data_IF_102027572200
#
_entry.id   IF_102027572200
#
_cell.length_a   1.000
_cell.length_b   1.000
_cell.length_c   1.000
_cell.angle_alpha   90.00
_cell.angle_beta   90.00
_cell.angle_gamma   90.00
#
_symmetry.space_group_name_H-M   'P 1'
#
loop_
_entity.id
_entity.type
_entity.pdbx_description
1 polymer ?
#
# COMPACT_ATOMS: atom_id res chain seq x y z
N UNK A 1 -16.34 1.39 -13.47
CA UNK A 1 -15.90 1.94 -11.93
C UNK A 1 -18.28 3.01 -11.89
N UNK A 2 -18.39 3.67 -12.48
CA UNK A 2 -19.28 4.80 -12.57
C UNK A 2 -20.47 4.15 -12.34
N UNK A 3 -20.53 2.83 -13.18
CA UNK A 3 -21.69 2.35 -13.03
C UNK A 3 -22.35 1.29 -11.79
N UNK A 4 -20.74 0.88 -11.30
CA UNK A 4 -20.78 0.57 -9.96
C UNK A 4 -21.28 0.84 -8.76
N UNK A 5 -20.61 2.55 -8.80
CA UNK A 5 -21.14 3.35 -7.99
C UNK A 5 -22.19 3.66 -8.11
N UNK A 6 -22.61 4.07 -9.06
CA UNK A 6 -24.46 4.70 -9.36
C UNK A 6 -24.70 3.47 -8.72
N UNK A 7 -25.54 2.32 -9.50
CA UNK A 7 -25.99 1.11 -9.77
C UNK A 7 -26.46 0.68 -8.40
N UNK A 8 -24.93 -0.11 -7.64
CA UNK A 8 -25.07 -0.55 -6.34
C UNK A 8 -24.27 0.33 -5.29
N UNK A 9 -24.22 1.67 -5.44
CA UNK A 9 -23.63 2.58 -4.46
C UNK A 9 -22.81 1.92 -3.54
N UNK A 10 -21.43 1.46 -4.60
CA UNK A 10 -20.17 1.15 -3.48
C UNK A 10 -19.83 2.41 -3.38
N UNK A 11 -18.48 1.92 -2.19
CA UNK A 11 -17.91 3.12 -1.97
C UNK A 11 -16.59 3.29 -1.92
N UNK A 12 -16.23 2.64 -2.67
CA UNK A 12 -14.57 2.69 -3.34
C UNK A 12 -14.37 1.83 -3.89
N UNK A 13 -13.02 1.73 -4.69
CA UNK A 13 -12.25 1.00 -5.53
C UNK A 13 -10.79 0.61 -5.98
N UNK A 14 -10.55 -0.73 -5.23
CA UNK A 14 -9.51 -1.10 -5.05
C UNK A 14 -9.33 -1.74 -6.75
N UNK A 15 -7.89 -1.29 -7.21
CA UNK A 15 -7.18 -1.63 -8.44
C UNK A 15 -6.02 -2.79 -8.29
N UNK A 16 -6.68 -4.03 -8.29
CA UNK A 16 -5.33 -5.15 -8.53
C UNK A 16 -4.65 -4.67 -9.93
N UNK A 17 -3.14 -5.07 -10.04
CA UNK A 17 -2.27 -4.57 -10.92
C UNK A 17 -2.43 -3.10 -11.04
N UNK A 18 -2.63 -1.86 -10.53
CA UNK A 18 -3.30 -0.32 -11.08
C UNK A 18 -1.97 -0.22 -12.12
N UNK A 19 -0.74 -0.37 -11.62
CA UNK A 19 0.22 -0.13 -12.53
C UNK A 19 0.31 -0.79 -14.20
N UNK A 20 -0.68 -1.39 -14.61
CA UNK A 20 -1.18 -1.64 -16.20
C UNK A 20 -1.88 -0.64 -16.33
N UNK A 21 -2.56 0.32 -15.88
CA UNK A 21 -3.10 1.66 -16.13
C UNK A 21 -2.30 2.99 -15.92
N UNK A 22 -2.60 3.64 -16.76
CA UNK A 22 -1.79 4.75 -16.85
C UNK A 22 -2.73 5.96 -15.76
N UNK A 23 -1.49 7.14 -15.79
CA UNK A 23 -2.33 7.71 -14.58
C UNK A 23 -2.96 8.96 -15.26
N UNK A 24 -3.68 9.36 -16.65
CA UNK A 24 -4.57 9.91 -17.03
C UNK A 24 -6.05 9.07 -16.94
N UNK A 25 -5.59 8.42 -16.90
CA UNK A 25 -7.29 7.18 -16.35
C UNK A 25 -7.69 7.13 -14.97
N UNK A 26 -6.35 7.02 -14.13
CA UNK A 26 -6.52 6.81 -12.90
C UNK A 26 -7.19 8.44 -12.16
N UNK A 27 -6.30 9.56 -13.16
CA UNK A 27 -7.01 10.93 -12.60
C UNK A 27 -8.50 11.25 -13.57
N UNK A 28 -8.47 10.47 -14.24
CA UNK A 28 -9.79 10.62 -14.93
C UNK A 28 -11.14 10.29 -14.25
N UNK A 29 -10.40 8.97 -13.71
CA UNK A 29 -11.79 8.03 -12.49
C UNK A 29 -11.78 8.84 -11.55
N UNK A 30 -10.68 9.53 -10.80
CA UNK A 30 -11.08 10.45 -9.51
C UNK A 30 -11.84 11.13 -9.51
N UNK A 31 -11.68 12.29 -11.40
CA UNK A 31 -12.59 13.43 -11.12
C UNK A 31 -14.00 13.16 -11.16
N UNK A 32 -14.43 11.74 -11.85
CA UNK A 32 -15.90 11.61 -12.38
C UNK A 32 -16.28 11.27 -11.07
N UNK A 33 -15.52 10.74 -10.04
CA UNK A 33 -15.90 10.23 -8.64
C UNK A 33 -16.53 11.81 -8.17
N UNK A 34 -15.40 12.22 -7.99
CA UNK A 34 -15.38 13.72 -7.29
C UNK A 34 -17.10 14.88 -7.84
N UNK A 35 -17.02 15.09 -9.07
CA UNK A 35 -17.99 15.46 -9.67
C UNK A 35 -19.22 14.90 -9.04
N UNK A 36 -19.65 13.62 -9.03
CA UNK A 36 -20.31 13.07 -8.74
C UNK A 36 -21.22 13.04 -7.38
N UNK A 37 -20.24 12.90 -6.58
CA UNK A 37 -20.38 12.31 -5.45
C UNK A 37 -19.78 13.46 -4.26
N UNK A 38 -19.10 14.10 -4.43
CA UNK A 38 -17.90 14.99 -3.60
C UNK A 38 -16.36 14.41 -3.85
N UNK A 39 -15.31 15.15 -3.41
CA UNK A 39 -13.68 15.36 -3.61
C UNK A 39 -13.56 14.48 -2.18
N UNK A 40 -12.92 13.75 -2.54
CA UNK A 40 -12.53 12.12 -2.00
C UNK A 40 -13.58 11.33 -1.38
N UNK A 41 -14.57 11.80 -1.65
CA UNK A 41 -16.24 10.41 -0.68
C UNK A 41 -15.85 9.31 -1.41
N UNK A 42 -15.91 8.95 -2.44
CA UNK A 42 -15.41 7.54 -3.00
C UNK A 42 -13.84 7.26 -2.94
N UNK A 43 -13.51 6.10 -2.00
CA UNK A 43 -12.46 5.63 -1.96
C UNK A 43 -12.36 5.01 -3.14
N UNK A 44 -10.84 5.15 -3.80
CA UNK A 44 -9.69 4.88 -4.82
C UNK A 44 -8.15 4.74 -4.33
N UNK A 45 -8.50 3.34 -4.66
CA UNK A 45 -6.39 3.21 -4.50
C UNK A 45 -6.05 1.52 -5.30
N UNK A 46 -4.88 1.25 -5.28
CA UNK A 46 -4.79 -0.07 -5.68
C UNK A 46 -3.30 -0.48 -5.52
N UNK A 47 -2.69 -1.50 -6.60
CA UNK A 47 -1.41 -1.82 -6.44
C UNK A 47 -0.49 -0.91 -7.39
N UNK A 48 0.58 -0.36 -6.98
CA UNK A 48 1.44 0.17 -7.85
C UNK A 48 2.23 -0.39 -8.26
N UNK A 49 2.16 -1.75 -9.07
CA UNK A 49 3.07 -2.55 -9.75
C UNK A 49 2.30 -2.73 -11.15
N UNK A 50 2.62 -3.77 -11.65
CA UNK A 50 2.44 -4.40 -13.29
C UNK A 50 2.76 -5.50 -13.47
N UNK A 51 2.05 -6.63 -14.07
CA UNK A 51 2.49 -7.34 -14.77
C UNK A 51 3.93 -7.15 -15.96
N UNK A 52 4.47 -7.46 -16.52
CA UNK A 52 5.48 -7.28 -17.44
C UNK A 52 5.28 -6.63 -18.63
N UNK A 53 3.93 -7.16 -19.42
CA UNK A 53 3.66 -6.53 -20.58
C UNK A 53 1.88 -5.70 -19.88
N UNK A 54 1.69 -4.51 -20.67
CA UNK A 54 0.68 -4.07 -20.24
C UNK A 54 0.37 -3.14 -22.06
N UNK A 55 -1.04 -2.86 -21.93
CA UNK A 55 -1.61 -2.30 -23.46
C UNK A 55 -1.78 -0.88 -23.08
N UNK A 56 -0.93 -0.25 -22.46
CA UNK A 56 -0.34 1.25 -22.31
C UNK A 56 0.78 1.29 -23.82
N UNK A 57 0.17 2.31 -24.76
CA UNK A 57 1.32 2.52 -25.95
C UNK A 57 1.81 3.60 -25.20
N UNK A 58 2.76 4.12 -26.21
CA UNK A 58 3.11 5.69 -26.65
C UNK A 58 3.93 6.15 -25.31
N UNK A 59 4.43 5.58 -24.36
CA UNK A 59 5.19 6.03 -23.29
C UNK A 59 4.46 6.66 -22.17
N UNK A 60 2.90 6.34 -22.26
CA UNK A 60 2.19 7.62 -21.07
C UNK A 60 2.57 6.77 -19.83
N UNK A 61 2.88 7.83 -19.07
CA UNK A 61 2.98 7.69 -17.62
C UNK A 61 1.96 6.78 -17.16
N UNK A 62 2.58 5.41 -16.16
CA UNK A 62 1.73 4.91 -15.20
C UNK A 62 1.91 4.93 -14.22
N UNK A 63 0.16 4.26 -13.36
CA UNK A 63 -0.17 4.36 -12.51
C UNK A 63 1.03 3.64 -11.43
N UNK A 64 2.66 3.48 -11.45
CA UNK A 64 3.13 2.94 -10.52
C UNK A 64 3.81 3.66 -9.60
N UNK A 65 4.58 3.44 -9.00
CA UNK A 65 4.94 3.53 -7.52
C UNK A 65 5.36 5.39 -7.74
N UNK A 66 6.71 4.82 -8.50
CA UNK A 66 8.04 6.21 -8.80
C UNK A 66 6.82 7.16 -9.54
N UNK A 67 5.43 7.25 -10.04
CA UNK A 67 4.91 7.80 -10.66
C UNK A 67 3.23 8.84 -9.37
N UNK A 68 3.37 8.39 -8.27
CA UNK A 68 2.63 8.98 -7.24
C UNK A 68 2.09 10.27 -7.41
N UNK A 69 3.29 11.24 -7.71
CA UNK A 69 3.31 12.50 -7.75
C UNK A 69 2.51 13.07 -8.70
N UNK A 70 2.01 12.47 -9.93
CA UNK A 70 1.33 12.31 -10.81
C UNK A 70 0.08 12.26 -10.86
N UNK A 71 -0.10 11.40 -9.89
CA UNK A 71 -1.72 10.94 -9.22
C UNK A 71 -2.28 12.45 -9.05
N UNK A 72 -3.91 12.64 -8.99
CA UNK A 72 -4.25 12.98 -7.47
C UNK A 72 -4.23 12.60 -6.13
N UNK A 73 -4.56 13.02 -5.28
CA UNK A 73 -4.39 13.66 -3.77
C UNK A 73 -5.19 12.23 -3.39
N UNK A 74 -5.75 12.48 -3.54
CA UNK A 74 -7.60 11.05 -3.56
C UNK A 74 -7.04 10.09 -3.94
N UNK A 75 -5.89 9.30 -4.84
CA UNK A 75 -5.81 7.89 -5.31
C UNK A 75 -4.74 7.58 -4.13
N UNK A 76 -4.95 6.28 -3.37
CA UNK A 76 -3.96 6.01 -3.00
C UNK A 76 -3.45 4.96 -3.64
N UNK A 77 -1.86 3.94 -3.28
CA UNK A 77 -1.21 3.47 -3.52
C UNK A 77 -1.02 2.57 -2.31
N UNK A 78 -1.01 1.09 -1.93
CA UNK A 78 -0.55 0.01 -1.34
C UNK A 78 1.34 0.21 -1.15
N UNK A 79 1.41 0.75 -0.18
CA UNK A 79 3.08 0.80 0.51
C UNK A 79 3.39 -0.71 0.89
N UNK A 80 4.19 -1.07 0.04
CA UNK A 80 5.39 -2.29 0.05
C UNK A 80 6.26 -2.23 0.69
N UNK A 81 6.50 -1.13 0.68
CA UNK A 81 7.81 -0.78 1.52
C UNK A 81 7.53 -0.57 3.55
N UNK A 82 6.65 -0.02 3.56
CA UNK A 82 5.97 0.16 5.06
C UNK A 82 5.86 -2.09 5.01
N UNK A 83 5.01 -2.31 4.35
CA UNK A 83 5.41 -3.82 4.89
C UNK A 83 6.01 -4.09 4.88
N UNK A 84 7.07 -4.20 4.21
CA UNK A 84 8.72 -5.22 4.05
C UNK A 84 9.64 -4.41 5.51
N UNK A 85 9.34 -3.36 5.64
CA UNK A 85 9.83 -2.56 6.40
C UNK A 85 9.78 -3.03 8.02
N UNK A 86 8.12 -3.18 8.48
CA UNK A 86 7.58 -3.63 9.50
C UNK A 86 8.04 -5.01 9.59
N UNK A 87 7.27 -6.09 8.93
CA UNK A 87 7.33 -7.82 8.63
C UNK A 87 8.51 -8.28 7.95
N UNK A 88 9.50 -7.70 7.40
CA UNK A 88 10.48 -8.21 6.17
C UNK A 88 9.62 -8.44 4.79
N UNK A 89 10.55 -8.68 4.11
CA UNK A 89 10.37 -8.84 2.85
C UNK A 89 8.89 -10.15 2.44
N UNK A 90 8.18 -10.14 1.67
CA UNK A 90 7.35 -10.89 1.33
C UNK A 90 7.15 -11.73 0.20
N UNK A 91 8.59 -11.47 -0.57
CA UNK A 91 9.43 -12.27 -1.33
C UNK A 91 10.51 -13.11 -0.47
N UNK A 92 10.70 -13.09 0.22
CA UNK A 92 11.67 -13.72 1.01
C UNK A 92 11.24 -13.93 2.48
N UNK A 93 10.61 -15.57 2.30
CA UNK A 93 9.90 -15.75 3.75
C UNK A 93 10.45 -15.52 4.80
N UNK A 94 12.35 -16.30 5.09
CA UNK A 94 12.91 -16.13 5.94
C UNK A 94 13.09 -15.13 6.53
N UNK A 95 13.18 -13.92 5.30
CA UNK A 95 13.86 -12.55 5.80
C UNK A 95 12.63 -11.88 6.66
N UNK A 96 13.62 -11.30 8.12
CA UNK A 96 13.13 -10.60 8.74
C UNK A 96 13.05 -8.93 8.52
N UNK A 97 11.86 -8.51 9.41
CA UNK A 97 11.98 -7.06 8.90
C UNK A 97 11.67 -6.38 10.66
N UNK A 98 11.85 -5.20 11.00
CA UNK A 98 12.13 -4.08 11.95
C UNK A 98 11.13 -5.46 13.49
N UNK A 99 10.19 -5.79 13.36
CA UNK A 99 9.63 -6.09 14.44
C UNK A 99 10.42 -7.44 15.12
N UNK A 100 11.00 -8.26 14.46
CA UNK A 100 11.78 -9.58 14.52
C UNK A 100 13.20 -8.72 14.85
N UNK A 101 13.83 -7.75 15.08
CA UNK A 101 14.97 -7.34 15.72
C UNK A 101 16.09 -6.58 14.31
N UNK A 102 15.63 -7.32 13.35
CA UNK A 102 16.29 -6.48 12.01
C UNK A 102 16.32 -5.09 12.14
N UNK A 103 17.90 -4.86 11.61
CA UNK A 103 18.17 -3.81 11.45
C UNK A 103 17.85 -3.33 10.23
N UNK A 104 18.40 -1.93 10.01
CA UNK A 104 18.73 -0.97 8.71
C UNK A 104 17.51 -0.83 8.27
N UNK A 105 16.39 -0.96 9.15
CA UNK A 105 14.78 -0.34 8.69
C UNK A 105 14.25 0.59 9.83
N UNK A 106 15.18 1.07 10.48
CA UNK A 106 14.75 2.40 10.97
C UNK A 106 14.17 3.11 10.51
N UNK A 107 15.15 3.98 9.65
CA UNK A 107 14.48 5.21 8.57
C UNK A 107 13.55 4.71 7.71
N UNK A 108 12.89 3.64 7.23
CA UNK A 108 11.88 2.88 6.84
C UNK A 108 10.83 2.83 7.43
N UNK A 109 11.22 2.90 8.92
CA UNK A 109 9.67 2.87 10.23
C UNK A 109 9.60 4.34 10.10
N UNK A 110 10.55 5.28 10.47
CA UNK A 110 10.29 6.96 10.68
C UNK A 110 9.28 7.46 9.16
N UNK A 111 9.62 6.87 7.98
CA UNK A 111 9.46 7.60 6.98
C UNK A 111 7.95 6.97 6.44
N UNK A 112 7.53 5.49 7.01
CA UNK A 112 6.12 4.78 7.25
C UNK A 112 5.19 5.55 7.94
N UNK A 113 5.86 5.99 9.20
CA UNK A 113 5.23 6.55 10.32
C UNK A 113 4.87 8.16 9.58
N UNK A 114 5.39 8.90 8.87
CA UNK A 114 5.00 10.33 7.91
C UNK A 114 4.34 9.47 6.85
N UNK A 115 3.66 8.59 6.21
CA UNK A 115 3.64 8.46 4.79
C UNK A 115 4.22 8.53 3.76
N UNK A 116 5.50 8.59 3.94
CA UNK A 116 6.57 8.89 3.01
C UNK A 116 6.95 10.06 2.28
N UNK A 117 6.88 10.99 3.08
CA UNK A 117 6.16 12.52 2.19
C UNK A 117 7.55 13.44 2.86
N UNK A 118 8.91 12.90 3.36
CA UNK A 118 9.94 13.28 2.97
C UNK A 118 10.96 13.08 2.05
N UNK A 119 11.30 11.43 2.37
CA UNK A 119 12.20 11.23 1.03
C UNK A 119 11.55 10.28 0.08
N UNK A 120 10.29 10.47 0.07
CA UNK A 120 9.22 9.50 -1.30
C UNK A 120 9.37 8.04 -1.22
N UNK A 121 8.72 7.66 -2.19
CA UNK A 121 8.63 6.57 -2.62
C UNK A 121 9.17 6.16 -3.44
N UNK A 122 10.13 4.51 -3.25
CA UNK A 122 11.33 4.28 -4.43
C UNK A 122 10.82 3.76 -5.33
N UNK A 123 11.14 4.23 -6.68
CA UNK A 123 10.65 3.11 -7.69
C UNK A 123 11.89 1.99 -7.87
N UNK A 124 10.70 0.69 -8.54
CA UNK A 124 11.87 -0.63 -8.73
C UNK A 124 13.36 0.27 -9.51
N UNK A 125 13.16 0.72 -10.49
CA UNK A 125 14.54 1.50 -11.16
C UNK A 125 15.25 2.82 -10.12
N UNK A 126 15.08 2.85 -8.94
CA UNK A 126 15.66 3.94 -8.27
C UNK A 126 15.01 5.61 -7.88
N UNK A 127 14.44 5.72 -8.68
CA UNK A 127 13.35 6.72 -8.81
C UNK A 127 12.16 6.58 -7.28
N UNK A 128 12.79 8.11 -6.89
CA UNK A 128 11.92 8.85 -6.04
C UNK A 128 10.58 9.81 -6.07
N UNK A 129 9.73 9.49 -5.81
CA UNK A 129 8.29 10.53 -5.91
C UNK A 129 8.08 10.58 -4.30
N UNK A 130 7.61 11.98 -4.26
CA UNK A 130 7.03 12.41 -2.87
C UNK A 130 5.80 11.81 -2.82
N UNK A 131 4.94 11.51 -1.75
CA UNK A 131 3.59 11.80 -1.79
C UNK A 131 2.70 13.23 -1.98
N UNK A 132 1.82 13.32 -2.17
CA UNK A 132 1.22 14.69 -2.00
C UNK A 132 1.07 15.12 -1.46
N UNK A 133 0.34 13.67 -0.42
CA UNK A 133 -0.71 13.86 0.63
C UNK A 133 -0.70 12.72 1.45
N UNK A 134 -0.97 11.75 3.10
CA UNK A 134 -0.36 10.97 3.23
C UNK A 134 -1.96 10.33 2.93
N UNK A 135 -3.13 11.04 2.20
CA UNK A 135 -4.26 9.83 1.53
C UNK A 135 -3.55 8.90 0.49
N UNK A 136 -2.77 9.40 -0.03
CA UNK A 136 -1.88 8.72 -1.28
C UNK A 136 -1.15 6.99 -0.56
N UNK A 137 -0.87 7.24 0.72
CA UNK A 137 -0.44 5.74 0.88
C UNK A 137 -1.79 4.75 1.57
N UNK A 138 -1.79 3.90 1.26
CA UNK A 138 -2.39 2.66 1.94
C UNK A 138 -1.26 1.88 2.72
N UNK A 139 -1.56 2.14 4.08
CA UNK A 139 -1.05 1.42 4.85
C UNK A 139 -0.51 -0.04 5.06
N UNK A 140 -0.42 -1.07 5.62
CA UNK A 140 -0.61 -2.96 5.45
C UNK A 140 0.39 -3.49 5.66
N UNK A 141 0.36 -4.17 6.58
CA UNK A 141 1.35 -5.50 6.45
C UNK A 141 0.79 -7.02 6.10
N UNK A 142 -0.28 -6.93 5.65
CA UNK A 142 -1.56 -8.41 4.99
C UNK A 142 -2.09 -8.15 4.17
N UNK A 143 -2.33 -8.33 3.17
CA UNK A 143 -3.22 -8.83 2.12
C UNK A 143 -3.96 -9.75 1.47
N UNK A 144 -4.88 -10.09 0.71
CA UNK A 144 -4.69 -11.53 -0.22
C UNK A 144 -3.46 -12.28 -0.48
N UNK A 145 -2.52 -11.31 -0.98
CA UNK A 145 -1.24 -11.74 -1.42
C UNK A 145 -0.11 -12.11 -0.75
N UNK A 146 0.28 -13.32 -0.71
CA UNK A 146 1.80 -13.60 0.17
C UNK A 146 1.57 -13.79 1.85
N UNK A 147 1.96 -14.46 2.20
CA UNK A 147 1.95 -14.67 3.83
C UNK A 147 1.16 -13.25 4.46
N UNK A 148 0.78 -13.95 5.74
CA UNK A 148 0.08 -13.20 6.92
C UNK A 148 1.10 -12.51 7.44
N UNK A 149 0.73 -11.22 8.31
CA UNK A 149 2.22 -11.35 9.12
C UNK A 149 2.00 -12.17 10.29
N UNK A 150 0.85 -13.03 10.83
CA UNK A 150 1.04 -14.13 11.61
C UNK A 150 2.03 -15.49 10.77
N UNK A 151 1.62 -15.64 9.74
CA UNK A 151 2.75 -16.58 9.13
C UNK A 151 4.03 -16.36 8.82
N UNK A 152 4.16 -14.84 8.74
CA UNK A 152 5.81 -14.61 8.36
C UNK A 152 6.02 -14.63 9.94
N UNK A 153 5.68 -14.37 10.84
CA UNK A 153 6.49 -14.46 12.38
C UNK A 153 6.39 -16.29 12.45
N UNK A 154 5.82 -17.02 12.50
CA UNK A 154 6.31 -18.63 12.17
C UNK A 154 7.38 -18.71 11.49
N UNK A 155 7.70 -17.89 10.46
CA UNK A 155 8.74 -18.16 9.63
C UNK A 155 10.09 -17.50 10.30
N UNK A 156 10.02 -16.47 10.85
CA UNK A 156 10.90 -15.43 11.51
C UNK A 156 11.33 -15.13 12.89
N UNK A 157 10.14 -15.88 14.24
CA UNK A 157 10.47 -15.59 15.18
C UNK A 157 10.20 -17.04 16.07
N UNK A 158 10.71 -16.72 17.13
CA UNK A 158 10.33 -18.00 18.10
C UNK A 158 8.80 -17.66 18.58
N UNK A 159 8.10 -19.10 18.78
CA UNK A 159 6.68 -19.08 18.85
C UNK A 159 6.29 -18.05 19.84
N UNK A 160 6.78 -18.51 21.07
CA UNK A 160 6.19 -17.46 22.63
C UNK A 160 6.55 -16.18 22.35
N UNK A 161 7.25 -15.24 21.48
CA UNK A 161 7.25 -13.95 20.59
C UNK A 161 6.42 -13.67 19.93
N UNK A 162 5.52 -14.57 19.40
CA UNK A 162 4.99 -14.33 18.17
C UNK A 162 3.54 -13.22 18.19
N UNK A 163 3.01 -13.34 19.10
CA UNK A 163 2.15 -12.69 19.73
C UNK A 163 2.32 -10.98 20.54
N UNK A 164 3.71 -11.06 20.69
CA UNK A 164 3.96 -9.71 21.28
C UNK A 164 4.52 -8.85 20.38
N UNK A 165 5.15 -9.59 19.30
CA UNK A 165 5.69 -9.04 17.97
C UNK A 165 4.07 -8.73 16.99
N UNK A 166 3.12 -9.36 17.16
CA UNK A 166 1.79 -9.01 16.20
C UNK A 166 1.52 -8.06 16.78
N UNK A 167 1.52 -7.47 18.04
CA UNK A 167 1.05 -6.44 18.64
C UNK A 167 1.98 -5.60 18.32
N UNK A 168 3.21 -5.48 18.44
CA UNK A 168 4.34 -4.24 18.31
C UNK A 168 3.70 -4.13 17.05
N UNK A 169 3.56 -4.76 15.57
CA UNK A 169 3.62 -4.43 14.27
C UNK A 169 2.26 -3.51 14.26
N UNK A 170 1.28 -4.06 14.78
CA UNK A 170 -0.02 -3.39 15.17
C UNK A 170 0.03 -2.01 15.91
N UNK A 171 0.88 -1.91 16.65
CA UNK A 171 1.55 -0.54 17.11
C UNK A 171 2.00 0.26 15.77
N UNK A 172 2.87 -0.32 15.17
CA UNK A 172 3.28 0.62 14.57
C UNK A 172 2.49 1.34 12.85
N UNK A 173 1.92 -0.15 12.71
CA UNK A 173 0.70 0.65 11.36
C UNK A 173 -0.19 1.59 11.76
N UNK A 174 -0.74 0.93 12.93
CA UNK A 174 -2.31 1.58 13.40
C UNK A 174 -1.67 3.05 13.67
N UNK A 175 -0.51 3.85 14.06
CA UNK A 175 0.12 4.72 13.85
C UNK A 175 0.35 5.90 12.98
N UNK A 176 0.59 5.20 11.72
CA UNK A 176 1.55 5.69 10.71
C UNK A 176 0.01 6.41 10.07
N UNK A 177 0.73 7.55 9.47
CA UNK A 177 -0.63 8.55 8.82
C UNK A 177 -0.92 7.30 7.26
N UNK A 178 -1.55 8.52 6.54
CA UNK A 178 -2.51 7.48 5.79
C UNK A 178 -4.18 6.68 5.88
N UNK A 179 -4.27 5.89 4.92
CA UNK A 179 -4.97 4.85 4.93
C UNK A 179 -4.80 3.68 5.40
N UNK A 180 -5.57 3.06 6.65
CA UNK A 180 -4.89 1.70 7.02
C UNK A 180 -5.90 0.84 6.50
N UNK A 181 -5.10 -0.15 5.87
CA UNK A 181 -5.60 -1.43 5.38
C UNK A 181 -5.80 -2.81 5.91
N UNK A 182 -6.35 -2.87 6.97
CA UNK A 182 -6.63 -4.79 7.39
C UNK A 182 -6.85 -5.61 7.18
N UNK A 183 -6.14 -7.01 6.60
CA UNK A 183 -6.46 -8.22 6.49
C UNK A 183 -7.82 -8.48 6.92
N UNK A 184 -8.92 -9.11 6.30
CA UNK A 184 -10.03 -9.30 7.59
C UNK A 184 -9.59 -10.65 8.11
N UNK A 185 -9.27 -10.86 10.10
CA UNK A 185 -8.91 -11.79 10.54
C UNK A 185 -7.21 -11.55 11.30
N UNK A 186 -6.78 -9.88 10.87
CA UNK A 186 -5.89 -9.89 11.21
C UNK A 186 -5.54 -9.60 12.97
N UNK A 187 -6.61 -9.01 13.33
CA UNK A 187 -6.99 -8.52 14.61
C UNK A 187 -6.73 -10.02 15.60
N UNK A 188 -6.80 -11.34 15.17
CA UNK A 188 -7.05 -11.95 15.84
C UNK A 188 -6.08 -13.55 15.40
N UNK A 189 -4.76 -12.98 14.62
CA UNK A 189 -4.00 -13.09 14.48
C UNK A 189 -4.23 -14.51 12.96
N UNK A 190 -4.80 -14.30 12.39
CA UNK A 190 -5.55 -15.36 10.77
C UNK A 190 -3.84 -15.70 10.07
N UNK A 191 -3.93 -16.93 9.94
CA UNK A 191 -3.47 -17.60 8.77
C UNK A 191 -3.69 -17.66 7.80
#
# INVERSE_FOLDING_TARGET
>A
VLYWAEEYHIDGFRFDLMGLLDVDLMNRIRRELDIRYGKGVKILFGEPWAAQETAIENGAPRALRGNINLLDENIGMFCDLTRDAVKGSALKIKRPGFITGARGYENDIAESVSAWGKTGISSIKGETAPAKAPSQIITYVSSHDNQTLWDKLGETAAEEERMRLNRMAAAVYMTCQGTLFLLSGEEFART
#
